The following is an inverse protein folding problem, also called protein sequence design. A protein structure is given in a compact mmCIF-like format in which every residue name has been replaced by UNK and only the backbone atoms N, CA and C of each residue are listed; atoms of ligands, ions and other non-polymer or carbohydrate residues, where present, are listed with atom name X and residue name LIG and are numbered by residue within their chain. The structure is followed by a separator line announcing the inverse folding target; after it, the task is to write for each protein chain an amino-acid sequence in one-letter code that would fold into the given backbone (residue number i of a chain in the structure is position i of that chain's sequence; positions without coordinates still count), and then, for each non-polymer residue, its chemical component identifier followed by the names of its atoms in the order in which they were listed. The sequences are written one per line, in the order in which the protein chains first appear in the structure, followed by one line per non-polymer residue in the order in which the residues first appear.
data_IF_904537238816
#
_entry.id   IF_904537238816
#
_cell.length_a   1.000
_cell.length_b   1.000
_cell.length_c   1.000
_cell.angle_alpha   90.00
_cell.angle_beta   90.00
_cell.angle_gamma   90.00
#
_symmetry.space_group_name_H-M   'P 1'
#
loop_
_entity.id
_entity.type
_entity.pdbx_description
1 polymer ?
#
# COMPACT_ATOMS: atom_id res chain seq x y z
N UNK A 1 -6.78 4.55 2.64
CA UNK A 1 -6.90 5.03 0.71
C UNK A 1 -5.82 3.86 0.63
N UNK A 2 -6.35 3.91 -0.26
CA UNK A 2 -5.92 2.78 -1.73
C UNK A 2 -5.50 2.97 -2.81
N UNK A 3 -4.46 2.44 -3.35
CA UNK A 3 -3.79 2.39 -4.80
C UNK A 3 -3.95 1.57 -5.39
N UNK A 4 -3.75 1.36 -6.83
CA UNK A 4 -3.89 0.59 -7.52
C UNK A 4 -3.09 0.52 -8.59
N UNK A 5 -1.96 -0.33 -9.17
CA UNK A 5 -1.12 0.04 -10.40
C UNK A 5 -2.42 -0.41 -11.40
N UNK A 6 -1.70 0.24 -12.70
CA UNK A 6 -2.28 -0.03 -13.94
C UNK A 6 -2.63 -1.41 -14.32
N UNK A 7 -2.19 -2.28 -14.04
CA UNK A 7 -2.92 -3.93 -13.76
C UNK A 7 -4.05 -4.14 -13.17
N UNK A 8 -3.82 -3.56 -12.20
CA UNK A 8 -5.10 -3.57 -10.98
C UNK A 8 -5.03 -4.95 -10.08
N UNK A 9 -3.73 -5.70 -10.35
CA UNK A 9 -3.26 -6.94 -9.63
C UNK A 9 -2.55 -6.58 -8.46
N UNK A 10 -1.84 -5.03 -8.24
CA UNK A 10 -1.18 -5.08 -7.19
C UNK A 10 -1.89 -3.83 -6.63
N UNK A 11 -1.83 -3.47 -5.04
CA UNK A 11 -2.48 -2.38 -4.43
C UNK A 11 -1.56 -1.99 -3.16
N UNK A 12 -1.49 -0.57 -2.64
CA UNK A 12 -1.04 -0.16 -1.52
C UNK A 12 -2.09 0.47 -0.69
N UNK A 13 -2.41 0.04 0.49
CA UNK A 13 -3.30 0.50 1.19
C UNK A 13 -2.67 1.36 2.72
N UNK A 14 -3.10 2.33 2.54
CA UNK A 14 -2.58 3.06 3.90
C UNK A 14 -3.08 2.83 4.89
N UNK A 15 -3.12 2.45 5.88
CA UNK A 15 -3.59 2.01 7.14
C UNK A 15 -3.90 2.70 8.00
N UNK A 16 -4.95 3.45 8.65
CA UNK A 16 -4.35 3.82 10.23
C UNK A 16 -4.64 3.24 11.72
N UNK A 17 -3.56 3.04 12.03
CA UNK A 17 -3.61 1.91 13.15
C UNK A 17 -4.49 2.30 14.24
N UNK A 18 -3.98 3.69 14.71
CA UNK A 18 -4.85 4.70 15.55
C UNK A 18 -4.93 5.68 15.55
N UNK A 19 -5.10 6.86 16.16
CA UNK A 19 -5.56 8.66 15.38
C UNK A 19 -4.13 8.91 15.45
N UNK A 20 -2.83 8.69 16.14
CA UNK A 20 -1.84 9.03 16.02
C UNK A 20 -0.74 8.40 15.00
N UNK A 21 -0.83 7.02 14.35
CA UNK A 21 0.12 5.82 14.09
C UNK A 21 -0.73 5.59 12.53
N UNK A 22 -0.12 5.14 11.98
CA UNK A 22 -0.19 5.29 9.82
C UNK A 22 0.93 3.89 9.89
N UNK A 23 0.49 3.16 8.47
CA UNK A 23 1.20 2.11 8.17
C UNK A 23 0.92 1.84 6.64
N UNK A 24 1.45 1.17 5.80
CA UNK A 24 0.98 0.51 4.59
C UNK A 24 1.43 -1.27 4.88
N UNK A 25 0.61 -1.18 3.90
CA UNK A 25 0.67 -2.94 3.49
C UNK A 25 0.57 -2.92 1.67
N UNK A 26 1.02 -3.86 1.12
CA UNK A 26 1.11 -4.31 -0.16
C UNK A 26 0.35 -5.55 -0.41
N UNK A 27 -0.66 -5.19 -1.46
CA UNK A 27 -1.49 -6.67 -1.62
C UNK A 27 -1.40 -6.63 -3.14
N UNK A 28 -1.65 -7.99 -3.49
CA UNK A 28 -1.93 -8.98 -4.76
C UNK A 28 -2.66 -9.40 -5.04
N UNK A 29 -3.49 -9.46 -6.72
CA UNK A 29 -4.33 -10.53 -7.06
C UNK A 29 -3.70 -10.75 -7.72
N UNK A 30 -4.00 -12.52 -8.01
CA UNK A 30 -3.53 -13.29 -9.30
C UNK A 30 -5.07 -13.60 -10.15
N UNK A 31 -5.28 -13.13 -11.36
CA UNK A 31 -6.45 -13.18 -11.95
C UNK A 31 -7.03 -14.51 -12.17
N UNK A 32 -6.13 -15.43 -11.94
CA UNK A 32 -6.39 -16.51 -11.97
C UNK A 32 -6.75 -17.43 -10.56
N UNK A 33 -6.84 -16.71 -9.56
CA UNK A 33 -7.00 -17.43 -8.05
C UNK A 33 -7.74 -16.62 -7.34
N UNK A 34 -9.08 -17.17 -7.00
CA UNK A 34 -10.70 -16.39 -6.81
C UNK A 34 -10.25 -15.81 -5.59
N UNK A 35 -9.63 -15.93 -4.57
CA UNK A 35 -9.12 -15.54 -3.46
C UNK A 35 -9.13 -14.28 -3.36
N UNK A 36 -8.99 -13.41 -4.40
CA UNK A 36 -8.91 -11.95 -4.43
C UNK A 36 -7.40 -11.55 -3.88
N UNK A 37 -7.81 -10.42 -3.21
CA UNK A 37 -6.83 -9.45 -2.58
C UNK A 37 -5.66 -10.41 -1.81
N UNK A 38 -4.19 -10.50 -1.26
CA UNK A 38 -3.62 -11.34 -0.37
C UNK A 38 -2.34 -10.38 -0.18
N UNK A 39 -1.86 -10.13 1.20
CA UNK A 39 -0.90 -9.43 1.37
C UNK A 39 0.64 -10.22 1.27
N UNK A 40 1.49 -9.06 0.19
CA UNK A 40 2.59 -9.90 -0.16
C UNK A 40 3.80 -9.57 0.56
N UNK A 41 3.71 -8.34 1.79
CA UNK A 41 4.55 -7.70 1.88
C UNK A 41 3.65 -6.89 3.52
N UNK A 42 4.66 -7.12 4.19
CA UNK A 42 4.34 -6.37 5.47
C UNK A 42 5.45 -5.47 6.25
N UNK A 43 4.85 -3.97 6.27
CA UNK A 43 5.69 -3.31 6.78
C UNK A 43 5.64 -3.06 8.29
N UNK A 44 6.69 -3.42 8.60
CA UNK A 44 6.49 -3.07 10.55
C UNK A 44 6.26 -2.09 10.75
N UNK A 45 6.86 -0.58 10.10
CA UNK A 45 7.18 0.71 10.36
C UNK A 45 5.37 1.00 10.38
N UNK A 46 5.78 2.26 11.49
CA UNK A 46 5.11 3.07 12.10
C UNK A 46 5.04 4.33 12.03
N UNK A 47 4.11 5.11 11.38
CA UNK A 47 4.50 6.32 10.93
C UNK A 47 3.16 7.61 11.21
N UNK A 48 3.70 8.62 12.03
CA UNK A 48 3.55 9.63 13.00
C UNK A 48 2.01 10.44 12.01
N UNK A 49 1.99 10.37 10.54
CA UNK A 49 1.44 10.54 10.09
C UNK A 49 0.57 10.28 8.19
N UNK A 50 -0.15 10.34 7.66
CA UNK A 50 -0.79 9.79 7.30
C UNK A 50 0.11 9.67 5.63
N UNK A 51 0.68 11.37 5.46
CA UNK A 51 1.74 12.16 4.48
C UNK A 51 3.01 10.80 4.37
N UNK A 52 3.61 10.65 5.93
CA UNK A 52 4.76 10.13 6.16
C UNK A 52 4.41 8.81 5.90
N UNK A 53 2.97 7.88 5.67
CA UNK A 53 3.24 6.73 5.30
C UNK A 53 3.41 6.85 4.01
N UNK A 54 2.83 7.49 3.26
CA UNK A 54 2.49 7.69 1.77
C UNK A 54 3.78 8.00 1.30
N UNK A 55 4.78 8.92 1.91
CA UNK A 55 6.14 9.29 1.06
C UNK A 55 6.97 7.93 1.37
N UNK A 56 6.78 6.99 2.31
CA UNK A 56 7.94 5.71 2.72
C UNK A 56 7.14 4.44 1.47
N UNK A 57 5.56 4.65 1.17
CA UNK A 57 5.31 4.02 0.37
C UNK A 57 5.67 4.10 -0.58
N UNK A 58 5.60 5.69 -1.51
CA UNK A 58 6.25 5.59 -2.68
C UNK A 58 7.90 5.35 -2.91
N UNK A 59 8.44 5.64 -1.45
CA UNK A 59 9.85 4.81 -1.81
C UNK A 59 10.11 3.45 -2.11
N UNK A 60 9.20 2.62 -1.32
CA UNK A 60 9.40 1.48 -1.50
C UNK A 60 8.76 0.67 -2.45
N UNK A 61 7.77 1.34 -3.06
CA UNK A 61 6.64 1.22 -4.42
C UNK A 61 7.04 1.74 -5.68
N UNK A 62 7.80 1.03 -6.62
CA UNK A 62 8.28 2.24 -7.79
C UNK A 62 7.25 2.52 -8.55
N UNK A 63 5.71 1.60 -8.52
CA UNK A 63 5.00 2.13 -9.66
C UNK A 63 4.14 3.18 -8.94
N UNK A 64 4.02 3.67 -7.72
CA UNK A 64 3.49 4.17 -6.75
C UNK A 64 3.44 5.82 -7.40
N UNK A 65 4.67 6.06 -7.30
CA UNK A 65 5.23 7.32 -7.46
C UNK A 65 4.32 8.02 -8.51
N UNK A 66 4.24 7.31 -9.73
CA UNK A 66 3.51 8.50 -11.20
C UNK A 66 2.23 8.36 -10.49
N UNK A 67 1.81 7.58 -9.22
CA UNK A 67 -0.13 7.46 -9.21
C UNK A 67 -0.42 8.86 -8.08
N UNK A 68 0.85 8.98 -7.53
CA UNK A 68 0.14 10.11 -6.76
C UNK A 68 1.02 11.55 -6.69
N UNK A 69 2.44 11.62 -7.29
CA UNK A 69 2.97 12.78 -7.81
C UNK A 69 1.40 13.50 -8.72
#
# INVERSE_FOLDING_TARGET
ISFEDESGFQCVDIIMINSSSFTFKLFRRDPEDPRGWFPTSTFGDQYTSKQEAISEAINEVDWLNPKIK
#
